data_IF_697089194829
#
_entry.id   IF_697089194829
#
_cell.length_a   1.000
_cell.length_b   1.000
_cell.length_c   1.000
_cell.angle_alpha   90.00
_cell.angle_beta   90.00
_cell.angle_gamma   90.00
#
_symmetry.space_group_name_H-M   'P 1'
#
loop_
_entity.id
_entity.type
_entity.pdbx_description
1 polymer ?
#
# COMPACT_ATOMS: atom_id res chain seq x y z
N UNK A 1 -29.60 -11.05 0.29
CA UNK A 1 -30.37 -10.61 -0.92
C UNK A 1 -31.72 -10.53 -1.10
N UNK A 2 -33.04 -10.01 -1.19
CA UNK A 2 -34.03 -10.20 -1.68
C UNK A 2 -33.91 -9.80 -2.86
N UNK A 3 -34.56 -10.99 -3.83
CA UNK A 3 -34.52 -10.88 -5.32
C UNK A 3 -36.58 -10.82 -5.26
N UNK A 4 -36.87 -10.39 -6.45
CA UNK A 4 -38.56 -11.13 -6.81
C UNK A 4 -38.21 -12.44 -7.80
N UNK A 5 -38.88 -13.67 -7.61
CA UNK A 5 -38.59 -15.09 -8.57
C UNK A 5 -39.50 -14.86 -9.56
N UNK A 6 -39.98 -13.64 -10.14
CA UNK A 6 -40.32 -13.84 -11.26
C UNK A 6 -39.37 -13.09 -12.16
N UNK A 7 -38.58 -12.47 -11.61
CA UNK A 7 -36.88 -11.75 -12.54
C UNK A 7 -36.35 -12.82 -12.83
N UNK A 8 -36.13 -13.74 -12.06
CA UNK A 8 -34.78 -15.00 -12.54
C UNK A 8 -35.90 -15.75 -13.68
N UNK A 9 -34.53 -15.72 -14.45
CA UNK A 9 -34.77 -15.96 -16.01
C UNK A 9 -34.18 -17.34 -15.88
N UNK A 10 -33.17 -17.68 -15.21
CA UNK A 10 -32.63 -19.12 -15.36
C UNK A 10 -31.95 -19.46 -13.72
N UNK A 11 -31.89 -20.55 -13.33
CA UNK A 11 -31.01 -21.03 -12.41
C UNK A 11 -29.66 -22.13 -13.08
N UNK A 12 -28.70 -22.04 -13.21
CA UNK A 12 -27.61 -22.55 -13.83
C UNK A 12 -26.61 -22.83 -12.84
N UNK A 13 -26.47 -24.59 -12.92
CA UNK A 13 -25.68 -25.47 -11.99
C UNK A 13 -24.33 -25.62 -12.19
N UNK A 14 -23.65 -24.94 -11.20
CA UNK A 14 -21.77 -24.61 -11.70
C UNK A 14 -21.12 -25.13 -10.94
N UNK A 15 -19.73 -26.16 -10.89
CA UNK A 15 -18.68 -26.48 -10.28
C UNK A 15 -17.98 -25.97 -10.34
N UNK A 16 -17.30 -24.93 -10.31
CA UNK A 16 -16.83 -24.23 -10.72
C UNK A 16 -15.81 -23.51 -8.96
N UNK A 17 -14.55 -23.92 -8.40
CA UNK A 17 -13.51 -23.60 -7.58
C UNK A 17 -13.29 -22.09 -8.06
N UNK A 18 -13.03 -21.08 -7.25
CA UNK A 18 -12.48 -19.69 -7.28
C UNK A 18 -11.04 -19.86 -7.13
N UNK A 19 -10.74 -18.85 -8.51
CA UNK A 19 -9.43 -18.85 -8.76
C UNK A 19 -8.61 -17.83 -7.79
N UNK A 20 -7.54 -18.26 -6.87
CA UNK A 20 -7.28 -17.94 -5.92
C UNK A 20 -5.23 -17.79 -6.42
N UNK A 21 -4.37 -16.85 -6.38
CA UNK A 21 -3.18 -16.83 -6.48
C UNK A 21 -2.67 -17.42 -5.54
N UNK A 22 -1.47 -17.97 -6.20
CA UNK A 22 -0.29 -18.62 -5.46
C UNK A 22 0.06 -17.70 -4.67
N UNK A 23 0.99 -17.79 -3.67
CA UNK A 23 1.60 -16.97 -2.44
C UNK A 23 3.22 -16.93 -3.54
N UNK A 24 3.73 -16.01 -3.96
CA UNK A 24 4.92 -16.36 -4.03
C UNK A 24 5.62 -16.00 -2.86
N UNK A 25 7.24 -16.87 -3.06
CA UNK A 25 8.22 -17.36 -2.45
C UNK A 25 8.68 -15.98 -1.27
N UNK A 26 9.00 -16.20 -0.41
CA UNK A 26 9.58 -15.14 0.82
C UNK A 26 10.74 -14.06 -0.06
N UNK A 27 10.62 -12.49 0.10
CA UNK A 27 11.11 -11.84 -0.84
C UNK A 27 11.96 -11.12 0.94
N UNK A 28 13.07 -11.22 1.44
CA UNK A 28 13.73 -10.69 2.15
C UNK A 28 13.87 -8.50 1.58
N UNK A 29 13.05 -8.11 0.96
CA UNK A 29 12.56 -6.71 0.95
C UNK A 29 11.17 -6.29 1.26
N UNK A 30 10.21 -7.71 1.37
CA UNK A 30 9.66 -7.26 1.61
C UNK A 30 9.22 -7.54 3.35
N UNK A 31 10.25 -8.79 3.56
CA UNK A 31 10.10 -8.85 5.23
C UNK A 31 10.79 -7.41 5.77
N UNK A 32 11.91 -7.06 5.04
CA UNK A 32 12.03 -5.29 5.76
C UNK A 32 11.13 -4.19 5.75
N UNK A 33 10.45 -4.50 4.64
CA UNK A 33 9.22 -2.89 4.77
C UNK A 33 8.51 -3.71 5.99
N UNK A 34 8.19 -5.20 5.99
CA UNK A 34 7.09 -5.44 7.45
C UNK A 34 7.87 -5.27 8.42
N UNK A 35 9.00 -5.15 8.92
CA UNK A 35 9.50 -5.08 10.27
C UNK A 35 9.88 -3.16 10.36
N UNK A 36 9.71 -3.12 9.66
CA UNK A 36 9.52 -1.07 9.82
C UNK A 36 8.57 -0.75 9.90
N UNK A 37 7.34 -1.32 9.15
CA UNK A 37 5.83 -0.84 9.37
C UNK A 37 5.57 -1.57 10.61
N UNK A 38 6.27 -2.62 10.99
CA UNK A 38 5.92 -2.76 12.44
C UNK A 38 6.77 -2.00 13.87
N UNK A 39 8.10 -1.47 12.99
CA UNK A 39 8.48 -0.77 14.03
C UNK A 39 7.85 0.69 14.10
N UNK A 40 7.43 1.35 13.03
CA UNK A 40 6.72 2.60 13.23
C UNK A 40 5.77 2.44 13.76
N UNK A 41 4.26 1.17 13.79
CA UNK A 41 2.82 1.31 14.51
C UNK A 41 3.70 1.01 15.73
N UNK A 42 4.46 0.09 16.50
CA UNK A 42 4.65 0.35 17.52
C UNK A 42 5.22 1.43 17.81
N UNK A 43 5.90 2.26 17.70
CA UNK A 43 6.68 3.89 18.07
C UNK A 43 5.79 4.75 18.33
N UNK A 44 4.46 4.67 17.33
CA UNK A 44 3.16 5.38 17.43
C UNK A 44 2.07 5.06 18.61
N UNK A 45 2.38 3.39 18.89
CA UNK A 45 1.95 2.92 20.14
C UNK A 45 2.41 3.33 21.12
N UNK A 46 3.43 3.80 21.77
CA UNK A 46 4.51 3.86 22.54
C UNK A 46 4.52 5.40 23.08
N UNK A 47 3.88 6.36 21.64
CA UNK A 47 3.98 7.98 22.23
C UNK A 47 2.37 8.16 22.19
N UNK A 48 1.44 7.34 22.17
CA UNK A 48 0.34 7.46 22.51
C UNK A 48 -0.50 7.81 21.53
N UNK A 49 -0.34 7.87 20.06
CA UNK A 49 -0.97 8.28 19.16
C UNK A 49 -2.05 7.08 18.51
N UNK A 50 -1.44 5.94 18.69
CA UNK A 50 -2.10 4.65 18.24
C UNK A 50 -2.46 4.25 20.28
N UNK A 51 -3.74 3.96 20.20
CA UNK A 51 -4.21 3.65 21.23
C UNK A 51 -3.67 2.09 21.65
N UNK A 52 -3.88 1.78 23.26
CA UNK A 52 -3.64 0.32 23.29
C UNK A 52 -3.98 -0.92 23.08
N UNK A 53 -5.29 -0.58 22.53
CA UNK A 53 -6.23 -1.84 21.98
C UNK A 53 -5.88 -1.98 20.73
N UNK A 54 -5.19 -1.18 19.86
CA UNK A 54 -4.95 -0.77 18.64
C UNK A 54 -6.42 -0.24 17.59
N UNK A 55 -5.72 -0.41 16.43
CA UNK A 55 -7.07 -0.12 15.70
C UNK A 55 -7.49 -0.75 14.71
N UNK A 56 -8.71 -0.69 13.75
CA UNK A 56 -9.00 -1.83 13.28
C UNK A 56 -7.82 -1.57 11.85
N UNK A 57 -7.24 -2.90 11.18
CA UNK A 57 -6.24 -2.48 10.03
C UNK A 57 -7.56 -2.43 8.38
N UNK A 58 -6.85 -2.05 7.47
CA UNK A 58 -7.52 -2.31 6.00
C UNK A 58 -5.73 -2.68 5.70
N UNK A 59 -6.02 -3.86 4.56
CA UNK A 59 -4.59 -4.15 4.17
C UNK A 59 -5.14 -4.92 3.00
N UNK A 60 -4.39 -4.27 1.69
CA UNK A 60 -4.37 -4.58 0.03
C UNK A 60 -3.90 -6.31 0.27
N UNK A 61 -4.13 -6.65 -1.16
CA UNK A 61 -3.60 -7.96 -1.32
C UNK A 61 -2.17 -7.84 -2.03
N UNK A 62 -1.09 -9.25 -2.07
CA UNK A 62 0.27 -9.13 -2.53
C UNK A 62 1.17 -9.30 -1.86
N UNK A 63 2.54 -9.29 -1.74
CA UNK A 63 3.47 -10.04 -1.27
C UNK A 63 3.92 -9.34 0.10
N UNK A 64 3.87 -7.80 0.08
CA UNK A 64 4.35 -6.66 0.49
C UNK A 64 3.14 -7.00 1.87
N UNK A 65 1.82 -6.80 1.39
CA UNK A 65 1.07 -6.97 2.82
C UNK A 65 0.62 -8.07 3.16
N UNK A 66 1.14 -9.33 2.58
CA UNK A 66 1.14 -10.56 3.78
C UNK A 66 2.05 -10.43 4.64
N UNK A 67 3.22 -10.21 3.83
CA UNK A 67 4.55 -9.66 4.75
C UNK A 67 4.67 -8.85 5.96
N UNK A 68 3.70 -7.98 5.90
CA UNK A 68 3.06 -7.01 6.93
C UNK A 68 2.54 -7.63 7.42
N UNK A 69 1.65 -7.88 7.70
CA UNK A 69 0.60 -9.08 8.29
C UNK A 69 0.94 -10.16 9.19
N UNK A 70 1.97 -10.69 8.26
CA UNK A 70 3.01 -11.62 8.99
C UNK A 70 3.91 -11.63 10.38
N UNK A 71 4.31 -10.39 9.82
CA UNK A 71 5.19 -9.90 10.92
C UNK A 71 4.30 -9.00 11.90
N UNK A 72 3.49 -8.37 11.87
CA UNK A 72 2.40 -7.71 12.61
C UNK A 72 1.61 -9.24 13.61
N UNK A 73 1.26 -10.19 12.73
CA UNK A 73 1.16 -11.61 13.79
C UNK A 73 1.76 -12.03 14.39
N UNK A 74 3.73 -12.16 13.99
CA UNK A 74 4.55 -12.52 15.18
C UNK A 74 4.93 -11.46 15.98
N UNK A 75 4.63 -10.58 16.33
CA UNK A 75 4.99 -9.00 16.81
C UNK A 75 4.30 -9.40 18.27
N UNK A 76 5.11 -9.68 19.61
CA UNK A 76 4.22 -9.97 20.33
C UNK A 76 3.42 -8.55 21.02
N UNK A 77 4.07 -7.41 20.99
CA UNK A 77 3.69 -5.96 21.47
C UNK A 77 2.80 -5.15 21.02
N UNK A 78 2.28 -6.39 19.63
CA UNK A 78 1.04 -5.65 18.51
C UNK A 78 -0.07 -6.13 19.59
N UNK A 79 -1.29 -6.26 19.77
CA UNK A 79 -2.22 -6.35 20.21
C UNK A 79 -2.96 -7.24 19.03
N UNK A 80 -3.93 -8.13 19.88
CA UNK A 80 -4.95 -8.68 19.04
C UNK A 80 -5.69 -7.54 18.43
N UNK A 81 -6.36 -7.62 17.27
CA UNK A 81 -7.22 -6.59 16.31
C UNK A 81 -7.94 -7.39 15.72
N UNK A 82 -8.77 -6.01 14.93
CA UNK A 82 -9.94 -6.41 13.75
C UNK A 82 -9.34 -5.93 12.80
N UNK A 83 -9.87 -6.62 11.73
CA UNK A 83 -9.84 -6.26 10.12
C UNK A 83 -11.20 -5.39 9.59
N UNK A 84 -10.87 -4.05 8.88
CA UNK A 84 -12.17 -3.46 8.26
C UNK A 84 -11.35 -3.28 7.21
N UNK A 85 -11.43 -3.74 6.01
CA UNK A 85 -10.47 -4.01 4.63
C UNK A 85 -12.08 -4.30 3.55
N UNK A 86 -11.16 -4.11 2.33
CA UNK A 86 -12.53 -4.33 1.16
C UNK A 86 -11.98 -5.82 0.80
N UNK A 87 -11.00 -6.37 1.13
CA UNK A 87 -11.12 -7.56 1.10
C UNK A 87 -10.04 -8.86 2.09
N UNK A 88 -10.47 -9.72 2.37
CA UNK A 88 -9.65 -10.89 3.26
C UNK A 88 -8.53 -11.13 2.31
N UNK A 89 -7.49 -11.55 2.58
CA UNK A 89 -6.24 -12.05 2.17
C UNK A 89 -5.89 -13.51 3.03
N UNK A 90 -5.00 -13.72 2.38
CA UNK A 90 -4.50 -15.50 2.65
C UNK A 90 -3.94 -14.92 4.20
N UNK A 91 -2.98 -14.56 4.75
CA UNK A 91 -2.59 -13.89 5.83
C UNK A 91 -3.51 -13.66 6.98
N UNK A 92 -4.98 -13.31 6.67
CA UNK A 92 -5.54 -12.83 7.31
C UNK A 92 -6.54 -14.19 8.08
N UNK A 93 -6.65 -15.33 7.74
CA UNK A 93 -6.87 -16.99 7.64
C UNK A 93 -6.29 -17.28 8.69
N UNK A 94 -4.45 -17.02 8.37
CA UNK A 94 -4.24 -17.72 9.46
C UNK A 94 -4.15 -17.16 10.78
N UNK A 95 -3.97 -15.41 10.43
CA UNK A 95 -4.10 -15.10 12.03
C UNK A 95 -5.31 -14.60 12.74
N UNK A 96 -6.48 -15.01 12.14
CA UNK A 96 -8.07 -15.58 12.70
C UNK A 96 -7.77 -17.07 13.38
N UNK A 97 -6.76 -17.91 12.64
CA UNK A 97 -6.80 -19.28 13.04
C UNK A 97 -5.93 -19.32 14.93
N UNK A 98 -4.90 -18.06 14.83
CA UNK A 98 -3.72 -17.80 16.02
C UNK A 98 -4.57 -16.97 16.99
N UNK A 99 -5.98 -16.54 16.58
CA UNK A 99 -6.58 -15.57 17.34
C UNK A 99 -5.69 -14.14 17.27
N UNK A 100 -4.68 -13.82 16.64
CA UNK A 100 -3.85 -12.09 16.29
C UNK A 100 -5.35 -11.46 16.20
N UNK A 101 -5.95 -11.89 14.57
CA UNK A 101 -7.15 -11.02 14.53
C UNK A 101 -8.69 -11.37 15.22
N UNK A 102 -8.87 -10.70 16.12
CA UNK A 102 -10.26 -11.68 16.71
C UNK A 102 -11.52 -11.13 15.93
N UNK A 103 -11.57 -10.29 14.57
CA UNK A 103 -12.86 -10.35 13.69
C UNK A 103 -12.39 -9.46 12.70
N UNK A 104 -13.03 -10.36 11.20
CA UNK A 104 -12.88 -9.30 10.42
C UNK A 104 -13.95 -9.02 9.44
N UNK A 105 -13.70 -7.92 8.99
CA UNK A 105 -14.65 -6.80 8.09
C UNK A 105 -14.97 -7.40 6.59
N UNK A 106 -14.55 -7.19 5.34
CA UNK A 106 -14.77 -7.36 4.44
C UNK A 106 -15.27 -7.30 3.59
N UNK A 107 -15.34 -6.63 1.52
CA UNK A 107 -16.35 -7.12 0.62
C UNK A 107 -16.49 -8.46 -0.16
N UNK A 108 -15.09 -9.35 0.13
CA UNK A 108 -14.67 -10.51 -0.39
C UNK A 108 -13.71 -11.22 0.36
N UNK A 109 -13.19 -12.76 -0.09
CA UNK A 109 -12.27 -12.98 0.16
C UNK A 109 -11.52 -13.50 -1.08
N UNK A 110 -10.20 -13.11 -0.84
CA UNK A 110 -8.93 -13.44 -1.91
C UNK A 110 -8.13 -14.33 -1.40
N UNK A 111 -8.28 -15.41 -1.33
CA UNK A 111 -7.38 -16.03 -0.22
C UNK A 111 -7.07 -17.62 -1.79
N UNK A 112 -5.97 -18.39 -1.33
CA UNK A 112 -5.94 -19.48 -2.15
C UNK A 112 -7.42 -20.51 -2.09
N UNK A 113 -7.51 -21.62 -2.96
CA UNK A 113 -8.16 -22.58 -2.95
C UNK A 113 -7.98 -23.58 -1.76
N UNK A 114 -7.04 -23.92 -1.09
CA UNK A 114 -7.05 -24.96 0.00
C UNK A 114 -6.96 -23.65 1.22
N UNK A 115 -7.04 -22.85 1.19
CA UNK A 115 -7.60 -21.72 2.63
C UNK A 115 -8.95 -21.59 2.41
N UNK A 116 -9.73 -21.52 1.49
CA UNK A 116 -10.97 -21.04 1.44
C UNK A 116 -11.65 -22.85 1.82
N UNK A 117 -11.15 -23.99 1.35
CA UNK A 117 -11.34 -25.04 1.23
C UNK A 117 -11.55 -25.26 3.25
N UNK A 118 -10.40 -25.26 3.95
CA UNK A 118 -10.20 -24.81 4.97
C UNK A 118 -11.23 -23.98 5.92
N UNK A 119 -11.35 -23.04 5.26
CA UNK A 119 -13.00 -22.16 5.83
C UNK A 119 -14.15 -22.60 5.86
N UNK A 120 -14.21 -23.76 4.63
CA UNK A 120 -15.43 -24.54 4.23
C UNK A 120 -15.44 -25.50 5.69
N UNK A 121 -14.44 -26.58 5.47
CA UNK A 121 -14.05 -27.36 6.76
C UNK A 121 -14.51 -27.14 8.07
N UNK A 122 -13.97 -25.84 8.41
CA UNK A 122 -14.23 -25.05 9.77
C UNK A 122 -15.16 -24.04 9.61
N UNK A 123 -16.31 -23.85 8.88
CA UNK A 123 -17.20 -22.89 8.87
C UNK A 123 -18.11 -22.33 10.41
N UNK A 124 -18.30 -23.47 11.23
CA UNK A 124 -18.37 -22.74 12.82
C UNK A 124 -17.28 -21.89 13.46
N UNK A 125 -15.99 -22.07 13.30
CA UNK A 125 -15.19 -21.31 13.63
C UNK A 125 -14.87 -19.82 12.68
N UNK A 126 -15.06 -20.17 11.52
CA UNK A 126 -15.29 -18.86 10.87
C UNK A 126 -16.36 -18.05 10.81
N UNK A 127 -17.45 -18.27 10.68
CA UNK A 127 -18.64 -17.76 10.44
C UNK A 127 -19.16 -16.57 11.21
N UNK A 128 -18.69 -16.88 12.60
CA UNK A 128 -18.78 -15.81 14.04
C UNK A 128 -17.60 -14.84 13.56
N UNK A 129 -16.56 -14.94 13.11
CA UNK A 129 -15.42 -14.08 12.61
C UNK A 129 -15.33 -13.07 11.74
N UNK A 130 -16.14 -13.81 10.95
CA UNK A 130 -16.18 -13.40 9.27
C UNK A 130 -17.17 -12.89 9.33
N UNK A 131 -17.26 -11.11 8.62
CA UNK A 131 -18.45 -10.46 7.93
C UNK A 131 -18.33 -10.48 6.92
N UNK A 132 -18.93 -10.52 5.36
CA UNK A 132 -18.99 -9.97 4.08
C UNK A 132 -20.20 -9.22 3.91
N UNK A 133 -19.15 -7.63 3.28
CA UNK A 133 -20.56 -6.66 3.35
C UNK A 133 -20.60 -5.93 1.64
N UNK A 134 -21.50 -5.60 1.42
CA UNK A 134 -21.55 -4.98 -0.06
C UNK A 134 -20.32 -3.84 0.21
N UNK A 135 -19.92 -3.63 -0.90
CA UNK A 135 -18.58 -2.30 -1.06
C UNK A 135 -18.86 -1.10 -0.38
N UNK A 136 -19.95 -0.82 -0.48
CA UNK A 136 -20.22 0.72 -0.30
C UNK A 136 -20.56 0.55 1.07
N UNK A 137 -20.43 -0.38 1.98
CA UNK A 137 -20.28 -0.69 3.36
C UNK A 137 -18.86 -0.61 4.04
N UNK A 138 -18.30 -1.67 3.55
CA UNK A 138 -17.26 -1.89 3.80
C UNK A 138 -16.03 -0.30 3.35
N UNK A 139 -15.82 0.13 1.77
CA UNK A 139 -15.26 0.97 1.92
C UNK A 139 -15.99 2.52 2.18
N UNK A 140 -17.05 2.64 2.87
CA UNK A 140 -17.79 3.69 3.12
C UNK A 140 -16.68 4.65 3.83
N UNK A 141 -16.42 6.05 3.26
CA UNK A 141 -15.61 6.82 3.66
C UNK A 141 -16.21 7.24 4.98
N UNK A 142 -17.33 7.14 5.78
CA UNK A 142 -17.92 7.54 7.14
C UNK A 142 -17.71 6.44 8.30
N UNK A 143 -17.60 5.17 7.98
CA UNK A 143 -17.61 4.05 8.74
C UNK A 143 -15.88 4.41 8.97
N UNK A 144 -14.48 4.24 7.55
CA UNK A 144 -13.92 3.95 7.53
C UNK A 144 -13.36 5.13 8.67
N UNK A 145 -13.66 5.97 8.68
CA UNK A 145 -13.28 7.46 9.81
C UNK A 145 -13.64 7.36 11.47
N UNK A 146 -15.02 6.80 11.06
CA UNK A 146 -15.64 6.63 12.81
C UNK A 146 -14.58 5.78 13.19
N UNK A 147 -14.37 4.62 12.46
CA UNK A 147 -13.75 3.58 13.44
C UNK A 147 -11.95 3.63 12.85
N UNK A 148 -11.74 5.14 12.59
CA UNK A 148 -10.29 5.14 12.94
C UNK A 148 -9.33 4.07 12.22
N UNK A 149 -9.72 3.28 10.95
CA UNK A 149 -9.05 2.82 10.53
C UNK A 149 -7.35 3.26 10.17
N UNK A 150 -6.54 2.15 10.25
CA UNK A 150 -5.38 2.44 9.39
C UNK A 150 -4.91 1.81 8.12
N UNK A 151 -4.66 2.22 7.06
CA UNK A 151 -4.50 1.87 5.50
C UNK A 151 -3.43 1.60 5.46
N UNK A 152 -3.09 0.15 5.37
CA UNK A 152 -1.69 -0.21 4.35
C UNK A 152 -1.96 -0.56 2.89
N UNK A 153 -1.13 0.56 2.06
CA UNK A 153 -1.13 0.33 0.94
C UNK A 153 -0.17 0.28 -0.18
N UNK A 154 -0.01 -0.54 -1.40
CA UNK A 154 0.91 -0.73 -1.76
C UNK A 154 0.99 0.27 -2.82
N UNK A 155 1.93 1.43 -3.29
CA UNK A 155 2.36 2.29 -4.41
C UNK A 155 2.78 1.62 -5.96
N UNK A 156 2.82 1.89 -6.55
CA UNK A 156 3.99 1.90 -7.90
C UNK A 156 5.74 2.59 -7.29
N UNK A 157 4.54 4.37 -7.36
CA UNK A 157 5.43 5.28 -7.60
C UNK A 157 5.26 6.02 -6.74
N UNK A 158 6.22 6.88 -5.85
CA UNK A 158 5.90 8.37 -5.38
C UNK A 158 6.69 9.37 -5.80
N UNK A 159 6.74 10.28 -5.46
CA UNK A 159 6.92 11.53 -5.78
C UNK A 159 7.49 12.29 -4.26
N UNK A 160 9.01 13.37 -4.50
CA UNK A 160 9.09 13.67 -3.43
C UNK A 160 8.41 14.55 -2.25
N UNK A 161 7.13 15.31 -3.42
CA UNK A 161 6.40 15.86 -2.48
C UNK A 161 5.17 14.39 -1.59
N UNK A 162 5.42 13.62 -2.33
CA UNK A 162 4.89 12.40 -1.05
C UNK A 162 2.95 12.39 -2.18
N UNK A 163 2.93 12.28 -2.72
CA UNK A 163 1.94 12.50 -4.24
C UNK A 163 2.08 10.74 -4.22
N UNK A 164 1.19 9.45 -4.50
CA UNK A 164 1.22 8.14 -4.65
C UNK A 164 0.69 8.29 -6.30
N UNK A 165 1.13 7.14 -6.75
CA UNK A 165 0.99 6.63 -7.83
C UNK A 165 0.36 4.48 -7.73
N UNK A 166 -0.59 4.24 -8.18
CA UNK A 166 -0.88 2.80 -7.48
C UNK A 166 -1.68 2.33 -8.76
N UNK A 167 -1.55 2.72 -9.73
CA UNK A 167 -2.81 2.81 -11.20
C UNK A 167 -1.66 2.36 -12.58
N UNK A 168 -1.20 3.20 -13.08
CA UNK A 168 -0.52 3.29 -14.31
C UNK A 168 1.12 3.76 -14.49
N UNK A 169 1.68 2.64 -14.49
CA UNK A 169 3.15 2.57 -14.81
C UNK A 169 3.21 3.25 -16.49
N UNK A 170 4.20 4.19 -16.27
CA UNK A 170 4.88 5.70 -16.33
C UNK A 170 3.55 6.27 -17.21
N UNK A 171 2.18 6.52 -16.69
CA UNK A 171 1.36 7.76 -16.92
C UNK A 171 0.42 6.87 -17.82
N UNK A 172 0.72 6.15 -18.04
CA UNK A 172 -0.17 5.13 -19.67
C UNK A 172 -0.90 3.57 -19.30
N UNK A 173 -0.37 3.05 -18.66
CA UNK A 173 -0.07 1.64 -19.00
C UNK A 173 -0.78 1.34 -17.69
N UNK A 174 -1.97 1.21 -17.77
CA UNK A 174 -2.71 0.40 -16.08
C UNK A 174 -2.55 -0.90 -16.00
N UNK A 175 -2.41 -1.32 -14.88
CA UNK A 175 -1.61 -2.13 -14.13
C UNK A 175 -3.09 -3.48 -13.28
N UNK A 176 -3.86 -2.62 -12.44
CA UNK A 176 -5.45 -3.37 -11.94
C UNK A 176 -6.77 -1.79 -12.26
N UNK A 177 -6.27 -1.04 -11.32
CA UNK A 177 -6.88 0.00 -11.09
C UNK A 177 -6.65 0.60 -9.90
N UNK A 178 -7.74 1.74 -9.22
CA UNK A 178 -7.25 2.58 -8.18
C UNK A 178 -8.00 1.56 -6.70
N UNK A 179 -9.25 0.83 -7.11
CA UNK A 179 -9.94 0.05 -6.47
C UNK A 179 -9.97 0.79 -5.21
N UNK A 180 -10.30 0.70 -3.93
CA UNK A 180 -10.84 1.01 -2.68
C UNK A 180 -10.12 1.69 -2.38
N UNK A 181 -8.17 2.08 -2.76
CA UNK A 181 -7.48 2.89 -2.10
C UNK A 181 -7.87 3.93 -1.52
N UNK A 182 -8.42 4.79 -2.99
CA UNK A 182 -9.03 5.94 -2.42
C UNK A 182 -9.89 6.07 -1.30
N UNK A 183 -11.03 5.60 -1.64
CA UNK A 183 -11.71 5.65 0.24
C UNK A 183 -10.71 5.23 1.50
N UNK A 184 -9.86 4.49 1.23
CA UNK A 184 -8.95 4.12 2.52
C UNK A 184 -8.11 5.09 2.84
N UNK A 185 -7.07 5.49 1.95
CA UNK A 185 -6.71 6.42 2.20
C UNK A 185 -7.02 8.10 2.52
N UNK A 186 -7.94 8.29 2.02
CA UNK A 186 -8.65 9.92 2.32
C UNK A 186 -8.99 9.65 4.01
N UNK A 187 -9.26 8.75 4.16
CA UNK A 187 -10.70 8.73 5.19
C UNK A 187 -10.02 8.02 6.63
N UNK A 188 -8.97 7.27 6.53
CA UNK A 188 -8.31 6.47 7.57
C UNK A 188 -8.14 7.34 8.44
N UNK A 189 -7.40 6.89 10.04
CA UNK A 189 -6.82 7.65 10.85
C UNK A 189 -4.88 8.13 10.47
N UNK A 190 -5.11 6.80 9.74
CA UNK A 190 -3.27 6.71 9.59
C UNK A 190 -3.43 6.02 7.96
N UNK A 191 -2.34 6.96 6.89
CA UNK A 191 -2.56 6.25 5.54
C UNK A 191 -0.87 5.99 5.85
N UNK A 192 -0.93 4.61 5.34
CA UNK A 192 0.62 4.34 5.22
C UNK A 192 0.45 3.50 3.87
N UNK A 193 1.54 4.06 2.94
CA UNK A 193 2.41 3.74 1.25
C UNK A 193 3.31 3.20 1.72
N UNK A 194 3.40 1.69 0.71
CA UNK A 194 4.87 1.27 0.62
C UNK A 194 5.16 1.06 -0.09
N UNK A 195 6.44 0.33 -0.72
CA UNK A 195 6.92 -0.11 -1.67
C UNK A 195 8.41 -0.64 -1.89
N UNK A 196 8.93 -1.69 -2.42
CA UNK A 196 10.52 -1.63 -2.45
C UNK A 196 11.09 -0.12 -3.26
N UNK A 197 11.87 0.13 -2.76
CA UNK A 197 12.49 1.87 -2.70
C UNK A 197 13.13 1.74 -4.33
N UNK A 198 13.38 0.67 -5.38
CA UNK A 198 13.62 0.01 -6.24
C UNK A 198 13.53 -0.87 -7.22
N UNK A 199 12.64 -1.18 -8.30
CA UNK A 199 12.25 -2.81 -8.69
C UNK A 199 12.78 -2.97 -10.64
N UNK A 200 12.88 -3.65 -11.17
CA UNK A 200 14.07 -4.71 -12.44
C UNK A 200 15.27 -3.85 -11.53
N UNK A 201 15.80 -4.95 -10.76
CA UNK A 201 17.35 -5.04 -10.51
C UNK A 201 17.72 -3.40 -9.98
N UNK A 202 16.89 -2.68 -9.58
CA UNK A 202 17.62 -1.55 -9.43
C UNK A 202 17.18 -0.37 -10.91
N UNK A 203 17.16 -1.29 -12.20
CA UNK A 203 16.86 -0.14 -12.99
C UNK A 203 15.31 0.72 -13.05
N UNK A 204 14.68 0.55 -12.15
CA UNK A 204 13.35 1.45 -11.58
C UNK A 204 13.32 2.09 -10.28
N UNK A 205 13.40 3.01 -9.65
CA UNK A 205 13.01 3.66 -8.80
C UNK A 205 11.52 4.26 -8.48
N UNK A 206 11.36 3.25 -6.85
CA UNK A 206 9.76 4.30 -7.32
C UNK A 206 9.58 5.54 -6.31
N UNK A 207 11.28 6.00 -5.86
CA UNK A 207 10.98 7.56 -5.52
C UNK A 207 11.52 8.22 -6.74
N UNK A 208 10.43 9.05 -6.98
CA UNK A 208 10.72 9.96 -8.22
C UNK A 208 10.13 11.61 -8.01
N UNK A 209 11.10 12.23 -9.00
CA UNK A 209 10.68 13.86 -9.17
C UNK A 209 9.22 14.30 -9.03
N UNK A 210 8.35 13.62 -9.71
CA UNK A 210 7.14 13.68 -10.36
C UNK A 210 6.12 12.63 -10.56
N UNK A 211 5.29 11.68 -9.86
CA UNK A 211 4.73 11.22 -10.24
C UNK A 211 4.11 11.31 -11.62
N UNK A 212 4.36 10.03 -12.82
CA UNK A 212 3.57 10.08 -13.54
C UNK A 212 1.91 10.00 -13.91
N UNK A 213 1.72 9.90 -12.97
CA UNK A 213 0.32 9.35 -12.70
C UNK A 213 -0.27 9.83 -11.08
N UNK A 214 -0.96 10.87 -10.51
CA UNK A 214 -1.46 10.78 -9.46
C UNK A 214 -2.75 10.36 -8.82
N UNK A 215 -2.85 9.40 -7.98
CA UNK A 215 -3.93 8.83 -7.40
C UNK A 215 -4.47 9.26 -6.18
N UNK A 216 -3.41 9.61 -5.46
CA UNK A 216 -3.59 10.14 -4.08
C UNK A 216 -2.65 11.46 -4.00
N UNK A 217 -3.03 12.24 -3.57
CA UNK A 217 -2.25 13.63 -3.36
C UNK A 217 -1.63 13.79 -1.77
N UNK A 218 -0.69 14.73 -1.76
CA UNK A 218 0.42 14.58 -0.44
C UNK A 218 -0.74 14.92 0.62
N UNK A 219 -2.01 15.57 0.41
CA UNK A 219 -2.65 15.72 2.02
C UNK A 219 -3.35 14.42 1.84
N UNK A 220 -3.62 13.69 1.61
CA UNK A 220 -3.98 11.91 1.56
C UNK A 220 -2.99 10.82 2.21
N UNK A 221 -1.82 11.53 1.92
CA UNK A 221 -0.45 10.31 1.90
C UNK A 221 0.43 10.90 3.04
N UNK A 222 0.46 10.09 4.67
CA UNK A 222 0.77 10.77 5.47
C UNK A 222 1.90 9.79 5.82
N UNK A 223 2.42 8.45 5.74
CA UNK A 223 3.57 8.21 5.66
C UNK A 223 3.78 7.27 4.27
N UNK A 224 4.80 7.42 4.14
CA UNK A 224 5.36 6.47 3.16
C UNK A 224 6.97 5.26 3.77
N UNK A 225 6.89 3.87 3.19
CA UNK A 225 7.96 2.76 3.75
C UNK A 225 8.40 2.08 2.92
N UNK A 226 9.65 2.13 2.56
CA UNK A 226 10.40 1.59 1.42
C UNK A 226 11.42 0.12 2.49
N UNK A 227 12.57 -0.84 2.36
CA UNK A 227 13.08 -1.54 2.94
C UNK A 227 13.78 -0.23 3.42
N UNK A 228 14.66 1.00 2.99
CA UNK A 228 15.34 1.66 3.21
C UNK A 228 14.84 2.17 4.42
N UNK A 229 13.37 2.44 5.09
CA UNK A 229 13.33 3.37 6.03
C UNK A 229 11.49 3.89 6.05
N UNK A 230 11.77 4.59 7.17
CA UNK A 230 10.57 5.15 7.18
C UNK A 230 10.20 6.83 6.93
N UNK A 231 9.47 7.74 6.13
CA UNK A 231 9.14 8.92 6.11
C UNK A 231 7.70 9.06 7.03
N UNK A 232 7.81 9.25 7.45
CA UNK A 232 6.78 10.32 8.03
C UNK A 232 6.27 12.01 8.16
N UNK A 233 5.26 12.01 6.92
CA UNK A 233 5.08 13.39 6.51
C UNK A 233 4.13 14.27 7.37
N UNK A 234 3.55 13.68 7.94
CA UNK A 234 2.77 14.63 9.03
C UNK A 234 3.20 15.81 9.84
N UNK A 235 2.81 16.91 8.90
CA UNK A 235 3.25 18.19 9.69
C UNK A 235 4.02 18.66 8.90
N UNK A 236 4.60 18.35 8.00
CA UNK A 236 5.80 18.56 7.03
C UNK A 236 5.26 19.37 6.21
N UNK A 237 5.73 20.85 5.38
CA UNK A 237 5.76 21.43 4.16
C UNK A 237 6.59 20.65 3.23
N UNK A 238 6.31 20.66 1.84
CA UNK A 238 6.64 20.18 0.70
C UNK A 238 8.13 19.85 0.83
N UNK A 239 9.00 21.09 1.37
CA UNK A 239 10.12 20.72 1.00
C UNK A 239 10.73 19.70 2.26
N UNK A 240 10.38 19.69 3.26
CA UNK A 240 10.50 18.67 4.46
C UNK A 240 10.07 17.75 4.02
N UNK A 241 8.89 17.02 3.14
CA UNK A 241 8.77 16.28 2.78
C UNK A 241 9.54 15.53 1.72
N UNK A 242 10.37 16.01 0.94
CA UNK A 242 11.25 16.14 -0.07
C UNK A 242 12.09 15.21 0.62
N UNK A 243 12.88 16.54 1.74
CA UNK A 243 14.17 16.15 2.06
C UNK A 243 14.06 14.35 3.07
N UNK A 244 12.63 14.21 3.86
CA UNK A 244 12.37 13.06 4.54
C UNK A 244 12.20 11.91 3.43
N UNK A 245 11.47 11.94 2.31
CA UNK A 245 11.16 11.08 1.75
C UNK A 245 12.60 10.42 0.83
N UNK A 246 13.35 11.45 0.30
CA UNK A 246 14.51 11.09 0.02
C UNK A 246 15.95 10.65 0.82
N UNK A 247 15.83 10.93 1.64
CA UNK A 247 16.47 10.57 2.83
C UNK A 247 16.34 9.46 3.34
N UNK A 248 14.94 8.81 3.76
CA UNK A 248 14.76 7.58 4.45
C UNK A 248 13.72 6.44 3.67
N UNK A 249 13.36 7.06 2.10
CA UNK A 249 12.64 6.00 1.25
C UNK A 249 13.45 6.11 0.11
N UNK A 250 14.10 6.38 -0.49
CA UNK A 250 14.80 6.39 -1.61
C UNK A 250 16.03 5.67 -1.57
N UNK A 251 16.18 4.95 -2.09
CA UNK A 251 17.53 3.81 -2.65
C UNK A 251 18.61 4.40 -2.70
N UNK A 252 20.14 4.47 -2.26
CA UNK A 252 21.03 4.72 -2.68
C UNK A 252 21.12 5.05 -3.57
N UNK A 253 21.17 4.41 -4.88
CA UNK A 253 21.18 4.69 -6.29
C UNK A 253 20.64 5.81 -6.78
N UNK A 254 19.69 6.62 -6.33
CA UNK A 254 18.62 7.31 -6.82
C UNK A 254 18.60 9.14 -5.71
N UNK A 255 19.32 8.70 -4.80
CA UNK A 255 19.10 10.13 -3.86
C UNK A 255 20.48 11.09 -4.58
N UNK A 256 21.29 10.49 -4.73
CA UNK A 256 21.78 11.67 -5.44
C UNK A 256 21.53 12.51 -6.77
N UNK A 257 20.69 11.61 -7.07
CA UNK A 257 19.91 12.91 -8.48
C UNK A 257 18.88 13.44 -8.03
N UNK A 258 18.03 12.58 -7.13
CA UNK A 258 16.90 13.29 -5.89
C UNK A 258 17.42 14.71 -5.53
N UNK A 259 18.07 14.76 -4.64
CA UNK A 259 18.65 15.58 -4.23
C UNK A 259 19.20 17.24 -5.20
N UNK A 260 20.10 16.47 -6.13
CA UNK A 260 20.01 17.59 -7.52
C UNK A 260 18.87 17.73 -8.03
N UNK A 261 18.08 17.12 -8.44
CA UNK A 261 16.66 17.38 -8.90
C UNK A 261 16.30 18.89 -7.86
N UNK A 262 16.30 18.29 -6.46
CA UNK A 262 15.49 19.50 -6.42
C UNK A 262 16.17 20.77 -5.47
N UNK A 263 18.10 20.44 -5.84
CA UNK A 263 18.45 21.86 -5.67
C UNK A 263 19.24 22.51 -6.93
N UNK A 264 18.45 21.85 -7.84
CA UNK A 264 18.30 23.00 -9.40
C UNK A 264 17.14 23.21 -9.75
N UNK A 265 16.21 22.53 -9.08
CA UNK A 265 14.48 23.30 -9.49
C UNK A 265 14.33 24.33 -8.95
N UNK A 266 13.68 24.85 -9.73
CA UNK A 266 13.07 26.50 -9.24
C UNK A 266 12.35 26.65 -8.18
N UNK A 267 12.84 27.66 -7.16
CA UNK A 267 12.31 27.93 -5.63
C UNK A 267 11.10 28.40 -5.45
N UNK A 268 10.26 28.15 -4.19
CA UNK A 268 8.98 28.72 -4.48
C UNK A 268 8.36 27.27 -2.90
N UNK A 269 7.00 27.36 -3.22
CA UNK A 269 6.42 26.44 -2.14
C UNK A 269 6.51 25.03 -2.10
N UNK A 270 6.62 24.88 -3.83
CA UNK A 270 7.24 23.59 -4.30
C UNK A 270 8.31 23.97 -4.84
N UNK A 271 9.41 23.08 -5.11
CA UNK A 271 10.77 23.11 -5.59
C UNK A 271 10.71 22.30 -7.04
N UNK A 272 10.21 23.03 -8.07
CA UNK A 272 9.60 21.43 -9.08
C UNK A 272 10.23 22.65 -9.94
N UNK A 273 10.65 21.26 -11.34
CA UNK A 273 11.48 21.83 -12.70
C UNK A 273 10.68 21.10 -13.46
N UNK A 274 9.91 21.90 -14.52
CA UNK A 274 8.92 20.91 -15.18
C UNK A 274 9.76 20.39 -16.75
N UNK A 275 10.39 21.31 -16.93
CA UNK A 275 11.45 20.90 -18.14
C UNK A 275 12.15 19.28 -17.55
N UNK A 276 12.63 19.04 -16.74
CA UNK A 276 13.43 17.73 -15.99
C UNK A 276 12.40 16.83 -15.04
N UNK A 277 11.31 17.14 -14.66
CA UNK A 277 10.32 16.45 -13.86
C UNK A 277 9.99 14.89 -13.86
N UNK A 278 10.11 14.97 -15.49
CA UNK A 278 10.02 13.20 -15.84
C UNK A 278 11.07 12.43 -16.72
N UNK A 279 12.24 13.25 -16.61
CA UNK A 279 13.49 12.31 -17.26
C UNK A 279 13.80 11.26 -16.60
N UNK A 280 13.68 10.38 -15.32
CA UNK A 280 13.76 9.07 -14.86
C UNK A 280 12.93 8.55 -15.77
N UNK A 281 11.31 8.88 -15.92
CA UNK A 281 10.70 7.92 -16.80
C UNK A 281 10.85 7.92 -18.12
N UNK A 282 11.73 8.86 -18.79
CA UNK A 282 11.87 9.25 -20.30
C UNK A 282 13.35 8.10 -20.33
N UNK A 283 13.96 8.49 -19.52
CA UNK A 283 15.13 7.69 -19.83
C UNK A 283 15.01 5.90 -19.26
N UNK A 284 13.70 5.03 -19.02
CA UNK A 284 13.80 4.31 -18.66
C UNK A 284 12.63 4.25 -20.14
N UNK A 285 12.37 4.80 -20.68
CA UNK A 285 11.57 4.73 -22.30
C UNK A 285 12.80 4.25 -23.06
N UNK A 286 13.75 5.21 -23.02
CA UNK A 286 14.31 5.11 -24.03
C UNK A 286 16.45 4.36 -24.35
N UNK A 287 16.38 4.25 -22.80
CA UNK A 287 17.15 3.13 -22.00
C UNK A 287 16.86 1.73 -21.56
N UNK A 288 15.54 1.65 -21.43
CA UNK A 288 15.45 0.54 -19.99
C UNK A 288 15.89 0.61 -18.96
N UNK A 289 16.49 1.56 -18.15
CA UNK A 289 16.88 2.31 -17.14
C UNK A 289 16.46 3.93 -16.67
N UNK A 290 16.24 4.13 -15.45
CA UNK A 290 15.38 5.35 -14.89
C UNK A 290 17.30 6.10 -14.78
N UNK A 291 18.18 5.80 -14.35
CA UNK A 291 19.51 6.21 -14.18
C UNK A 291 20.03 6.48 -16.14
N UNK A 292 19.48 5.87 -16.85
CA UNK A 292 20.43 5.43 -18.26
C UNK A 292 21.27 4.32 -18.22
N UNK A 293 22.23 4.19 -19.16
CA UNK A 293 23.70 4.10 -19.62
C UNK A 293 24.60 5.09 -18.82
N UNK A 294 24.76 4.75 -17.68
CA UNK A 294 25.56 6.11 -16.72
C UNK A 294 26.00 7.23 -17.60
N UNK A 295 25.57 7.86 -16.77
CA UNK A 295 26.14 9.71 -16.94
C UNK A 295 25.91 10.36 -18.86
N UNK A 296 24.75 11.18 -18.30
CA UNK A 296 24.45 12.34 -19.32
C UNK A 296 24.35 13.37 -18.70
N UNK A 297 26.04 14.19 -18.37
CA UNK A 297 25.46 15.21 -17.32
C UNK A 297 24.48 16.15 -18.03
N UNK A 298 23.82 16.51 -16.59
CA UNK A 298 23.35 18.42 -16.89
C UNK A 298 23.57 19.26 -17.63
N UNK A 299 23.82 19.71 -18.73
CA UNK A 299 24.53 20.59 -19.15
C UNK A 299 24.28 22.05 -18.22
N UNK A 300 24.90 22.00 -17.06
CA UNK A 300 24.75 24.00 -16.91
C UNK A 300 24.72 24.47 -17.49
N UNK A 301 23.58 25.26 -17.81
CA UNK A 301 23.59 26.52 -18.78
C UNK A 301 23.17 27.32 -17.61
#
# INVERSE_FOLDING_TARGET
>A
VQIDPGKIVAVIDTELPDNGDLLSPANPVCHQIADNVVTFLLSEMAVGRIPPEFLPLQSGVGNINNAVMAGLGESPDIPSFMMYSEVLQESAVHLLETGKITGASASSLTVSASSLQKIYDNMDFFANRIVLRPQEISNNPEIIRRLGVIALNVGLEFDIYGHANSTHISGVNLVNGIGGSGDFVRNASLSIFMAPSVVREGKISTIVPMCSHVDHSEHSVKVIITEQGIADLRGLSPIQRAYTIIKNCAHPFYQDYLYRYLENAPGGHIHHDLLHAFDLHRNLIETGSMLGSFCIPFNKK
#
